data_IF_197542190905
#
_entry.id   IF_197542190905
#
_cell.length_a   1.000
_cell.length_b   1.000
_cell.length_c   1.000
_cell.angle_alpha   90.00
_cell.angle_beta   90.00
_cell.angle_gamma   90.00
#
_symmetry.space_group_name_H-M   'P 1'
#
loop_
_entity.id
_entity.type
_entity.pdbx_description
1 polymer ?
#
# COMPACT_ATOMS: atom_id res chain seq x y z
N UNK A 1 41.07 -40.14 -26.01
CA UNK A 1 40.68 -39.57 -24.38
C UNK A 1 39.46 -38.48 -24.43
N UNK A 2 37.86 -38.38 -24.28
CA UNK A 2 37.42 -37.56 -24.98
C UNK A 2 36.52 -37.47 -23.03
N UNK A 3 36.78 -36.42 -22.49
CA UNK A 3 36.25 -35.80 -21.61
C UNK A 3 35.38 -35.58 -21.56
N UNK A 4 34.14 -35.82 -21.27
CA UNK A 4 32.62 -35.89 -21.44
C UNK A 4 32.75 -34.82 -19.98
N UNK A 5 31.92 -33.66 -20.81
CA UNK A 5 31.71 -32.49 -19.27
C UNK A 5 29.98 -33.01 -19.10
N UNK A 6 29.64 -33.24 -18.04
CA UNK A 6 28.70 -33.15 -17.93
C UNK A 6 27.96 -31.71 -17.12
N UNK A 7 27.17 -30.89 -17.81
CA UNK A 7 26.91 -29.74 -17.69
C UNK A 7 25.12 -30.60 -16.62
N UNK A 8 25.29 -30.47 -15.39
CA UNK A 8 24.23 -30.29 -14.36
C UNK A 8 23.13 -28.92 -14.40
N UNK A 9 21.94 -29.09 -15.41
CA UNK A 9 21.01 -28.04 -14.94
C UNK A 9 20.51 -27.77 -14.22
N UNK A 10 20.52 -27.07 -13.25
CA UNK A 10 19.59 -27.27 -11.76
C UNK A 10 18.22 -26.60 -12.73
N UNK A 11 17.47 -27.02 -12.92
CA UNK A 11 15.86 -26.00 -12.59
C UNK A 11 15.78 -26.12 -11.37
N UNK A 12 15.74 -24.66 -11.12
CA UNK A 12 14.84 -23.73 -10.46
C UNK A 12 13.32 -23.89 -10.72
N UNK A 13 12.67 -24.61 -10.27
CA UNK A 13 11.04 -24.57 -10.21
C UNK A 13 10.68 -23.37 -9.43
N UNK A 14 10.65 -22.46 -9.79
CA UNK A 14 9.61 -21.20 -9.26
C UNK A 14 7.86 -21.98 -9.43
N UNK A 15 7.78 -22.10 -7.91
CA UNK A 15 6.61 -22.62 -7.28
C UNK A 15 5.46 -21.76 -7.59
N UNK A 16 4.85 -21.02 -8.74
CA UNK A 16 4.21 -20.60 -9.39
C UNK A 16 2.78 -20.92 -8.32
N UNK A 17 2.15 -20.89 -7.25
CA UNK A 17 1.45 -21.26 -6.47
C UNK A 17 0.18 -20.65 -7.51
N UNK A 18 -0.68 -21.89 -8.00
CA UNK A 18 -1.73 -20.95 -8.88
C UNK A 18 -2.76 -20.07 -8.38
N UNK A 19 -3.52 -19.92 -9.43
CA UNK A 19 -4.31 -18.33 -9.11
C UNK A 19 -5.25 -18.61 -8.14
N UNK A 20 -5.98 -19.79 -8.04
CA UNK A 20 -7.12 -20.27 -7.04
C UNK A 20 -6.52 -20.50 -5.44
N UNK A 21 -5.18 -20.42 -5.65
CA UNK A 21 -4.79 -20.99 -4.43
C UNK A 21 -4.56 -19.40 -3.48
N UNK A 22 -4.32 -18.72 -4.18
CA UNK A 22 -3.72 -17.52 -3.85
C UNK A 22 -5.05 -16.61 -3.73
N UNK A 23 -6.07 -16.80 -4.00
CA UNK A 23 -7.52 -16.42 -4.04
C UNK A 23 -8.65 -16.54 -2.45
N UNK A 24 -8.10 -18.18 -2.51
CA UNK A 24 -8.22 -19.06 -1.21
C UNK A 24 -7.97 -18.17 0.13
N UNK A 25 -6.28 -17.93 -0.08
CA UNK A 25 -5.49 -17.49 0.85
C UNK A 25 -5.52 -16.07 1.28
N UNK A 26 -5.70 -14.61 0.35
CA UNK A 26 -6.76 -13.74 0.24
C UNK A 26 -7.90 -13.17 1.03
N UNK A 27 -8.74 -14.56 0.70
CA UNK A 27 -10.09 -14.79 1.16
C UNK A 27 -10.05 -15.03 2.70
N UNK A 28 -9.42 -16.03 2.99
CA UNK A 28 -9.54 -16.33 4.45
C UNK A 28 -8.33 -14.93 5.38
N UNK A 29 -7.39 -14.76 4.70
CA UNK A 29 -6.88 -13.02 4.93
C UNK A 29 -7.82 -12.20 5.32
N UNK A 30 -8.72 -11.86 4.63
CA UNK A 30 -9.82 -11.13 4.40
C UNK A 30 -10.68 -11.07 5.64
N UNK A 31 -10.95 -12.50 6.25
CA UNK A 31 -11.68 -12.90 6.97
C UNK A 31 -11.25 -13.03 8.72
N UNK A 32 -9.91 -12.73 8.81
CA UNK A 32 -9.12 -12.67 10.16
C UNK A 32 -9.10 -11.56 10.67
N UNK A 33 -8.89 -11.55 12.35
CA UNK A 33 -8.64 -10.91 12.75
C UNK A 33 -7.34 -10.59 13.62
N UNK A 34 -6.89 -9.93 14.68
CA UNK A 34 -6.09 -9.92 15.39
C UNK A 34 -4.89 -9.78 14.56
N UNK A 35 -3.76 -10.20 14.58
CA UNK A 35 -2.34 -9.76 13.88
C UNK A 35 -1.78 -10.97 13.07
N UNK A 36 -2.82 -11.38 12.19
CA UNK A 36 -2.48 -12.12 11.21
C UNK A 36 -0.94 -12.56 11.10
N UNK A 37 -0.40 -13.70 10.29
CA UNK A 37 0.73 -13.95 9.75
C UNK A 37 0.26 -13.66 7.94
N UNK A 38 0.69 -12.59 7.65
CA UNK A 38 0.52 -12.48 5.83
C UNK A 38 1.39 -13.11 5.50
N UNK A 39 1.50 -14.40 4.62
CA UNK A 39 3.42 -15.10 3.69
C UNK A 39 3.60 -13.78 2.97
N UNK A 40 4.85 -13.95 2.77
CA UNK A 40 5.40 -12.96 1.94
C UNK A 40 5.68 -11.51 2.55
N UNK A 41 5.04 -11.06 3.49
CA UNK A 41 5.52 -10.00 3.90
C UNK A 41 5.77 -9.60 5.31
N UNK A 42 6.96 -8.91 5.64
CA UNK A 42 7.70 -8.58 6.69
C UNK A 42 6.77 -8.03 7.84
N UNK A 43 5.73 -8.17 8.27
CA UNK A 43 4.91 -7.13 9.19
C UNK A 43 4.82 -6.91 10.41
N UNK A 44 4.95 -5.71 10.79
CA UNK A 44 4.95 -5.27 12.26
C UNK A 44 3.32 -4.61 12.97
N UNK A 45 2.86 -5.18 13.33
CA UNK A 45 1.38 -4.93 13.85
C UNK A 45 1.62 -4.04 15.32
N UNK A 46 1.59 -2.54 15.23
CA UNK A 46 1.34 -1.95 16.50
C UNK A 46 -0.01 -1.76 17.09
N UNK A 47 -0.78 -1.71 15.75
CA UNK A 47 -2.31 -1.93 16.09
C UNK A 47 -3.06 -3.04 15.53
N UNK A 48 -4.16 -3.89 15.94
CA UNK A 48 -4.24 -5.12 15.32
C UNK A 48 -5.57 -4.64 14.26
N UNK A 49 -6.01 -6.17 13.77
CA UNK A 49 -7.14 -5.90 12.98
C UNK A 49 -8.44 -6.07 14.01
N UNK A 50 -9.42 -5.29 13.99
CA UNK A 50 -10.48 -5.93 14.28
C UNK A 50 -11.44 -6.92 13.85
N UNK A 51 -13.00 -6.93 14.16
CA UNK A 51 -13.83 -7.61 13.17
C UNK A 51 -13.88 -6.60 12.04
N UNK A 52 -14.01 -7.36 10.34
CA UNK A 52 -14.29 -6.24 9.41
C UNK A 52 -16.02 -5.79 9.58
N UNK A 53 -16.72 -6.33 10.34
CA UNK A 53 -17.85 -5.64 10.66
C UNK A 53 -17.80 -4.38 11.45
N UNK A 54 -16.81 -4.34 12.37
CA UNK A 54 -16.30 -2.89 13.01
C UNK A 54 -15.61 -2.37 12.49
N UNK A 55 -14.87 -2.45 10.99
CA UNK A 55 -14.46 -1.65 10.51
C UNK A 55 -15.03 -0.36 9.63
N UNK A 56 -14.26 0.85 9.49
CA UNK A 56 -15.27 1.70 8.56
C UNK A 56 -15.21 1.58 7.41
N UNK A 57 -16.94 2.04 6.28
CA UNK A 57 -16.69 1.62 5.26
C UNK A 57 -15.70 1.41 4.07
N UNK A 58 -14.42 1.22 4.32
CA UNK A 58 -13.57 1.51 3.29
C UNK A 58 -13.67 1.21 1.86
N UNK A 59 -13.46 2.25 1.25
CA UNK A 59 -13.93 2.29 -0.12
C UNK A 59 -12.96 2.53 -1.30
N UNK A 60 -11.69 2.97 -0.84
CA UNK A 60 -10.43 3.55 -1.63
C UNK A 60 -9.09 2.85 -0.63
N UNK A 61 -7.88 3.21 -2.04
CA UNK A 61 -6.60 3.28 -0.95
C UNK A 61 -6.14 4.63 -1.61
N UNK A 62 -5.10 5.28 -0.69
CA UNK A 62 -4.56 6.06 -1.14
C UNK A 62 -3.30 6.23 -0.60
N UNK A 63 -2.12 6.37 -1.96
CA UNK A 63 -0.59 6.05 -1.42
C UNK A 63 0.21 6.90 -1.49
N UNK A 64 0.44 7.79 -0.29
CA UNK A 64 1.51 8.80 0.06
C UNK A 64 3.33 8.45 -0.20
N UNK A 65 3.72 9.33 0.14
CA UNK A 65 5.08 9.08 0.51
C UNK A 65 5.59 9.80 1.51
N UNK A 66 6.32 9.51 2.50
CA UNK A 66 7.31 10.08 3.30
C UNK A 66 7.83 11.44 3.32
N UNK A 67 8.41 11.75 1.62
CA UNK A 67 9.59 12.64 1.24
C UNK A 67 10.83 12.83 2.61
N UNK A 68 10.99 11.03 2.72
CA UNK A 68 12.03 11.95 4.20
C UNK A 68 13.11 10.44 3.98
N UNK A 69 13.94 9.86 4.47
CA UNK A 69 14.47 8.81 4.48
C UNK A 69 14.55 7.79 4.63
N UNK A 70 15.25 6.58 4.77
CA UNK A 70 14.97 5.30 5.61
C UNK A 70 15.14 5.24 6.99
N UNK A 71 14.29 5.05 7.67
CA UNK A 71 13.38 5.08 8.87
C UNK A 71 12.61 6.30 8.88
N UNK A 72 11.80 6.67 8.10
CA UNK A 72 10.98 7.81 8.21
C UNK A 72 9.61 7.17 8.27
N UNK A 73 9.47 5.66 7.66
CA UNK A 73 8.04 5.38 7.84
C UNK A 73 7.75 4.36 9.01
N UNK A 74 9.21 3.88 9.89
CA UNK A 74 8.86 3.48 11.17
C UNK A 74 8.51 4.07 12.17
N UNK A 75 9.46 5.85 12.10
CA UNK A 75 9.25 6.72 12.99
C UNK A 75 7.49 7.38 12.78
N UNK A 76 7.19 7.24 11.65
CA UNK A 76 6.22 7.49 11.44
C UNK A 76 4.87 6.98 12.21
N UNK A 77 5.18 5.65 11.69
CA UNK A 77 4.17 4.47 12.14
C UNK A 77 4.28 4.45 13.88
N UNK A 78 5.10 4.80 14.37
CA UNK A 78 5.29 4.99 16.29
C UNK A 78 4.53 5.79 16.57
N UNK A 79 4.47 7.23 15.64
CA UNK A 79 3.72 8.61 16.60
C UNK A 79 2.25 8.02 15.91
N UNK A 80 1.87 7.41 15.17
CA UNK A 80 1.00 7.40 14.45
C UNK A 80 0.31 6.53 15.33
N UNK A 81 0.70 5.44 15.78
CA UNK A 81 0.07 4.75 16.74
C UNK A 81 -0.39 4.89 18.45
N UNK A 82 0.56 6.36 18.31
CA UNK A 82 0.24 6.85 19.83
C UNK A 82 -0.57 7.94 19.82
N UNK A 83 -1.09 8.50 18.47
CA UNK A 83 -2.36 9.20 18.24
C UNK A 83 -2.61 8.84 17.05
N UNK A 84 -3.82 7.91 17.18
CA UNK A 84 -4.36 7.62 15.80
C UNK A 84 -4.95 8.06 14.78
N UNK A 85 -5.87 9.35 15.57
CA UNK A 85 -6.39 10.27 14.45
C UNK A 85 -5.54 11.41 14.02
N UNK A 86 -4.27 11.54 14.43
CA UNK A 86 -3.03 12.69 13.99
C UNK A 86 -3.12 12.78 12.31
N UNK A 87 -2.83 13.64 11.89
CA UNK A 87 -2.16 13.28 10.52
C UNK A 87 -1.10 12.58 10.17
N UNK A 88 -1.34 11.61 8.78
CA UNK A 88 -0.48 10.75 9.27
C UNK A 88 -1.29 10.02 8.49
N UNK A 89 -1.11 8.38 8.21
CA UNK A 89 -1.99 7.20 7.58
C UNK A 89 -2.02 6.11 8.48
N UNK A 90 -2.65 4.92 7.99
CA UNK A 90 -3.14 3.30 8.71
C UNK A 90 -1.54 2.84 8.79
N UNK A 91 -1.52 2.75 7.61
CA UNK A 91 0.12 1.79 6.69
C UNK A 91 1.01 2.72 6.24
N UNK A 92 2.31 1.97 6.91
CA UNK A 92 3.62 2.61 7.03
C UNK A 92 4.63 1.47 5.88
N UNK A 93 5.17 2.10 4.68
CA UNK A 93 6.21 0.56 4.16
C UNK A 93 7.17 0.96 4.04
N UNK A 94 8.41 0.74 4.71
CA UNK A 94 9.78 1.10 5.07
C UNK A 94 10.80 0.49 4.01
N UNK A 95 11.86 1.47 3.82
CA UNK A 95 12.26 0.94 2.28
C UNK A 95 13.09 -0.52 2.17
N UNK A 96 12.79 -1.23 3.28
CA UNK A 96 13.04 -2.70 3.41
C UNK A 96 12.14 -3.57 2.71
N UNK A 97 10.76 -2.44 2.86
CA UNK A 97 9.81 -3.69 2.75
C UNK A 97 9.25 -3.96 3.86
N UNK A 98 10.14 -3.74 4.92
CA UNK A 98 9.14 -3.95 6.56
C UNK A 98 7.76 -2.96 6.18
N UNK A 99 6.23 -3.76 6.69
CA UNK A 99 4.91 -2.87 6.53
C UNK A 99 4.84 -2.55 8.03
N UNK A 100 4.43 -1.37 8.60
CA UNK A 100 3.75 -1.17 10.04
C UNK A 100 2.25 -1.18 10.29
N UNK A 101 1.75 -1.39 10.60
CA UNK A 101 0.35 -1.37 10.77
C UNK A 101 0.01 -0.69 11.84
N UNK A 102 -0.03 0.61 12.22
CA UNK A 102 -0.09 1.73 13.20
C UNK A 102 -1.48 2.04 13.56
N UNK A 103 -2.88 2.26 12.56
CA UNK A 103 -4.04 2.15 13.29
C UNK A 103 -5.44 1.15 13.46
N UNK A 104 -5.84 0.84 14.51
CA UNK A 104 -6.98 -0.01 14.16
C UNK A 104 -7.91 0.24 12.92
N UNK A 105 -8.57 -0.50 12.42
CA UNK A 105 -9.05 -0.56 10.89
C UNK A 105 -10.51 0.51 11.31
N UNK A 106 -11.15 0.82 12.52
CA UNK A 106 -12.21 1.61 12.41
C UNK A 106 -12.05 3.14 13.08
N UNK A 107 -10.64 3.58 13.10
CA UNK A 107 -10.23 4.91 13.27
C UNK A 107 -9.72 5.34 11.96
N UNK A 108 -9.67 6.86 12.11
CA UNK A 108 -9.40 7.69 10.61
C UNK A 108 -7.86 8.66 10.96
N UNK A 109 -7.13 8.32 10.14
CA UNK A 109 -5.72 8.68 10.27
C UNK A 109 -6.61 10.15 9.49
N UNK A 110 -5.66 11.54 9.55
CA UNK A 110 -6.03 12.65 8.78
C UNK A 110 -4.51 12.45 7.90
N UNK A 111 -4.99 11.69 6.48
CA UNK A 111 -4.19 11.89 5.31
C UNK A 111 -4.44 12.66 3.92
N UNK A 112 -5.62 13.07 3.75
CA UNK A 112 -6.04 13.83 2.70
C UNK A 112 -7.15 14.91 3.62
N UNK A 113 -7.15 15.79 3.06
CA UNK A 113 -7.78 17.13 3.61
C UNK A 113 -9.78 16.31 2.75
N UNK A 114 -10.80 16.94 3.31
CA UNK A 114 -11.71 16.64 2.93
C UNK A 114 -12.40 16.87 1.82
N UNK A 115 -11.35 18.18 1.06
CA UNK A 115 -12.26 18.76 0.04
C UNK A 115 -11.57 18.16 -1.77
N UNK A 116 -10.55 17.64 -1.26
CA UNK A 116 -9.98 17.18 -2.69
C UNK A 116 -9.65 18.15 -3.61
N UNK A 117 -8.32 19.06 -3.43
CA UNK A 117 -8.26 19.96 -4.22
C UNK A 117 -8.02 19.72 -5.68
N UNK A 118 -8.83 20.56 -6.35
CA UNK A 118 -9.29 20.40 -7.95
C UNK A 118 -8.77 21.54 -8.39
N UNK A 119 -7.25 21.51 -8.05
CA UNK A 119 -6.49 22.36 -9.52
C UNK A 119 -6.52 21.98 -10.93
N UNK A 120 -7.50 22.32 -12.04
CA UNK A 120 -7.75 21.60 -13.03
C UNK A 120 -6.79 22.49 -14.26
N UNK A 121 -5.64 23.04 -13.46
CA UNK A 121 -4.29 23.36 -14.80
C UNK A 121 -3.28 22.33 -14.40
N UNK A 122 -3.87 20.89 -13.33
CA UNK A 122 -2.28 20.32 -13.38
C UNK A 122 -2.97 19.15 -13.33
N UNK A 123 -4.18 18.74 -12.89
CA UNK A 123 -4.61 17.09 -12.90
C UNK A 123 -6.26 17.61 -13.08
N UNK A 124 -6.68 16.86 -13.77
CA UNK A 124 -8.47 16.22 -13.69
C UNK A 124 -8.76 15.49 -12.52
N UNK A 125 -9.09 16.08 -11.17
CA UNK A 125 -9.90 14.95 -10.18
C UNK A 125 -10.99 14.95 -10.21
N UNK A 126 -11.94 15.44 -11.24
CA UNK A 126 -13.40 15.78 -11.59
C UNK A 126 -14.15 14.60 -10.54
N UNK A 127 -13.48 12.81 -11.23
CA UNK A 127 -14.16 12.08 -10.59
C UNK A 127 -14.00 11.81 -9.37
N UNK A 128 -13.05 11.96 -8.38
CA UNK A 128 -12.71 12.32 -7.10
C UNK A 128 -13.08 13.22 -6.35
N UNK A 129 -13.38 14.07 -6.66
CA UNK A 129 -13.69 15.30 -5.66
C UNK A 129 -14.74 15.28 -5.31
N UNK A 130 -14.76 15.27 -3.60
CA UNK A 130 -15.36 15.19 -2.51
C UNK A 130 -16.13 13.24 -2.02
N UNK A 131 -15.28 12.36 -3.78
CA UNK A 131 -15.70 11.24 -3.48
C UNK A 131 -14.33 10.89 -2.87
N UNK A 132 -13.60 10.86 -2.98
CA UNK A 132 -12.48 9.79 -2.26
C UNK A 132 -11.93 11.04 -1.08
N UNK A 133 -12.13 10.88 -0.02
CA UNK A 133 -11.48 11.46 1.15
C UNK A 133 -11.06 10.66 2.13
N UNK A 134 -10.73 10.82 2.93
CA UNK A 134 -10.17 10.55 4.00
C UNK A 134 -10.58 9.90 5.29
N UNK A 135 -12.74 10.11 5.46
CA UNK A 135 -13.17 9.44 6.00
C UNK A 135 -13.92 7.88 5.13
N UNK A 136 -13.38 7.38 3.86
CA UNK A 136 -13.68 6.64 3.08
C UNK A 136 -12.21 5.57 2.44
N UNK A 137 -11.12 6.62 3.18
CA UNK A 137 -9.67 5.84 2.25
C UNK A 137 -8.97 5.43 3.45
N UNK A 138 -8.17 4.07 2.99
CA UNK A 138 -7.25 3.65 3.52
C UNK A 138 -6.08 4.84 3.00
N UNK A 139 -4.77 5.36 3.97
CA UNK A 139 -3.99 5.90 3.47
C UNK A 139 -1.93 5.01 3.72
N UNK A 140 -1.63 4.56 2.92
CA UNK A 140 -0.55 4.02 2.90
C UNK A 140 0.57 4.61 2.11
N UNK A 141 1.57 5.19 3.21
CA UNK A 141 2.91 5.85 3.06
C UNK A 141 3.99 4.80 2.71
N UNK A 142 4.79 5.23 2.20
CA UNK A 142 6.22 4.98 1.42
C UNK A 142 7.03 5.53 2.25
N UNK A 143 7.96 5.02 2.91
CA UNK A 143 9.67 5.76 3.30
C UNK A 143 10.17 6.08 1.84
N UNK A 144 10.30 7.20 1.41
CA UNK A 144 10.91 7.65 0.59
C UNK A 144 10.80 8.95 0.10
N UNK A 145 11.72 9.52 -1.03
CA UNK A 145 11.53 11.00 -1.53
C UNK A 145 11.84 10.41 -3.05
N UNK A 146 10.71 10.77 -3.96
CA UNK A 146 10.90 10.11 -5.28
C UNK A 146 10.58 11.47 -5.84
N UNK A 147 11.09 12.48 -5.97
CA UNK A 147 11.20 13.57 -6.76
C UNK A 147 10.61 13.44 -7.51
N UNK A 148 10.60 12.97 -8.66
CA UNK A 148 10.55 12.76 -9.91
C UNK A 148 9.81 11.59 -10.52
N UNK A 149 9.78 10.94 -11.73
CA UNK A 149 9.39 9.11 -11.91
C UNK A 149 10.60 8.55 -12.21
N UNK A 150 11.55 9.02 -12.51
CA UNK A 150 12.95 8.45 -12.52
C UNK A 150 13.47 7.33 -11.09
N UNK A 151 13.28 8.10 -10.00
CA UNK A 151 13.38 7.69 -8.99
C UNK A 151 12.02 7.07 -8.26
N UNK A 152 12.40 5.76 -8.36
CA UNK A 152 11.04 5.20 -7.97
C UNK A 152 11.40 4.39 -6.44
N UNK A 153 10.30 3.67 -6.04
CA UNK A 153 10.49 3.31 -4.82
C UNK A 153 11.37 1.77 -4.96
N UNK A 154 11.77 1.33 -3.86
CA UNK A 154 13.12 0.13 -3.56
C UNK A 154 12.01 -1.39 -4.11
N UNK A 155 12.81 -2.11 -5.07
CA UNK A 155 12.57 -3.58 -4.79
C UNK A 155 11.83 -4.26 -3.60
N UNK A 156 12.26 -4.03 -2.79
CA UNK A 156 11.24 -4.65 -1.42
C UNK A 156 10.41 -3.83 -1.16
N UNK A 157 10.24 -2.52 -1.34
CA UNK A 157 8.79 -1.93 -1.16
C UNK A 157 7.59 -2.46 -1.67
N UNK A 158 8.35 -2.73 -3.51
CA UNK A 158 7.62 -2.89 -4.55
C UNK A 158 6.71 -4.22 -4.53
N UNK A 159 7.68 -5.35 -3.86
CA UNK A 159 7.24 -6.70 -3.20
C UNK A 159 6.36 -6.28 -2.54
N UNK A 160 6.71 -5.67 -1.25
CA UNK A 160 5.83 -5.55 -0.16
C UNK A 160 4.45 -5.56 -0.38
N UNK A 161 4.28 -4.08 -1.62
CA UNK A 161 3.38 -3.57 -1.75
C UNK A 161 2.24 -4.39 -3.08
N UNK A 162 3.12 -5.42 -3.49
CA UNK A 162 2.40 -6.18 -4.40
C UNK A 162 1.47 -7.10 -3.41
N UNK A 163 1.98 -7.61 -2.16
CA UNK A 163 0.65 -8.70 -1.46
C UNK A 163 0.08 -7.38 -0.73
N UNK A 164 0.30 -6.50 -0.14
CA UNK A 164 -0.25 -5.64 0.73
C UNK A 164 -1.83 -5.67 -0.01
N UNK A 165 -1.51 -4.51 -1.28
CA UNK A 165 -2.28 -3.89 -1.94
C UNK A 165 -3.89 -5.03 -2.16
N UNK A 166 -3.38 -6.39 -2.26
CA UNK A 166 -4.12 -7.31 -2.49
C UNK A 166 -4.98 -7.98 -1.11
N UNK A 167 -4.02 -7.81 -0.08
CA UNK A 167 -4.77 -8.13 1.23
C UNK A 167 -5.35 -7.46 2.03
N UNK A 168 -5.42 -5.64 1.60
CA UNK A 168 -6.39 -4.60 1.62
C UNK A 168 -7.73 -4.94 1.05
N UNK A 169 -7.31 -5.18 -0.25
CA UNK A 169 -8.58 -5.23 -1.45
C UNK A 169 -9.69 -6.67 -0.66
N UNK A 170 -8.96 -7.46 -0.80
CA UNK A 170 -9.64 -8.58 -0.02
C UNK A 170 -10.64 -8.57 1.38
N UNK A 171 -9.90 -7.64 2.07
CA UNK A 171 -10.31 -7.43 3.61
C UNK A 171 -11.72 -6.40 3.64
N UNK A 172 -11.64 -5.73 2.32
CA UNK A 172 -12.36 -4.58 2.55
C UNK A 172 -13.24 -4.22 1.34
N UNK A 173 -12.95 -5.17 0.40
CA UNK A 173 -13.60 -5.04 -1.07
C UNK A 173 -13.25 -4.29 -1.71
N UNK A 174 -12.13 -3.63 -1.76
CA UNK A 174 -11.32 -2.36 -2.73
C UNK A 174 -11.56 -2.95 -3.59
N UNK A 175 -11.86 -2.42 -5.13
CA UNK A 175 -12.01 -2.13 -5.86
C UNK A 175 -10.51 -1.82 -6.70
N UNK A 176 -10.17 -2.62 -7.56
CA UNK A 176 -8.79 -2.01 -7.95
C UNK A 176 -8.29 -0.59 -9.07
N UNK A 177 -9.03 -0.07 -9.34
CA UNK A 177 -9.28 1.00 -9.38
C UNK A 177 -9.85 1.92 -8.50
N UNK A 178 -9.88 1.65 -7.83
CA UNK A 178 -10.25 2.72 -6.52
C UNK A 178 -8.83 2.59 -5.70
N UNK A 179 -7.52 2.41 -6.26
CA UNK A 179 -6.15 2.55 -5.69
C UNK A 179 -5.90 3.79 -6.32
N UNK A 180 -5.38 5.16 -5.85
CA UNK A 180 -5.34 6.35 -5.81
C UNK A 180 -3.54 6.93 -5.71
N UNK A 181 -2.59 7.60 -6.58
CA UNK A 181 -1.96 8.96 -5.85
C UNK A 181 -2.57 9.75 -5.08
N UNK A 182 -1.58 9.70 -4.26
CA UNK A 182 -2.46 11.30 -3.33
C UNK A 182 -2.21 12.52 -4.31
N UNK A 183 -1.16 12.65 -4.69
CA UNK A 183 -1.61 13.67 -5.96
C UNK A 183 -2.31 14.21 -7.03
N UNK A 184 -3.12 12.59 -7.38
CA UNK A 184 -4.51 12.52 -8.15
C UNK A 184 -5.62 12.74 -7.71
N UNK A 185 -5.34 12.70 -6.06
CA UNK A 185 -6.94 13.74 -5.34
C UNK A 185 -6.60 15.19 -5.09
N UNK A 186 -5.28 15.26 -4.80
CA UNK A 186 -4.70 16.54 -3.95
C UNK A 186 -3.60 17.16 -4.54
N UNK A 187 -3.71 18.13 -5.34
CA UNK A 187 -2.28 18.62 -6.39
C UNK A 187 -1.51 19.58 -4.69
N UNK A 188 -0.47 19.15 -5.06
CA UNK A 188 0.54 19.57 -4.21
C UNK A 188 1.95 20.10 -4.61
N UNK A 189 2.22 19.36 -5.82
CA UNK A 189 3.20 20.28 -6.75
C UNK A 189 3.38 19.80 -7.73
N UNK A 190 4.08 20.82 -8.73
CA UNK A 190 4.24 19.74 -10.25
C UNK A 190 5.55 18.91 -10.51
N UNK A 191 6.19 19.07 -9.62
CA UNK A 191 7.41 18.58 -9.81
C UNK A 191 8.06 17.29 -9.84
N UNK A 192 6.60 17.19 -8.86
CA UNK A 192 6.88 15.10 -8.75
C UNK A 192 5.21 14.93 -8.60
N UNK A 193 5.26 13.66 -8.74
CA UNK A 193 3.77 13.13 -8.94
C UNK A 193 3.62 11.76 -7.03
N UNK A 194 3.13 12.44 -5.66
CA UNK A 194 3.27 11.58 -4.64
C UNK A 194 2.04 10.41 -4.80
N UNK A 195 2.67 9.33 -4.80
CA UNK A 195 2.25 7.92 -4.82
C UNK A 195 2.19 7.59 -5.80
N UNK A 196 2.49 8.44 -7.39
CA UNK A 196 1.92 8.21 -8.53
C UNK A 196 2.43 6.50 -9.31
N UNK A 197 4.03 6.25 -8.37
CA UNK A 197 4.57 5.17 -9.20
C UNK A 197 3.79 3.75 -8.58
N UNK A 198 3.45 3.90 -7.44
CA UNK A 198 2.99 2.43 -6.59
C UNK A 198 1.48 2.83 -7.14
N UNK A 199 0.84 3.26 -7.26
CA UNK A 199 -0.33 3.50 -7.28
C UNK A 199 -0.76 2.80 -9.05
N UNK A 200 -0.07 3.60 -9.83
CA UNK A 200 0.15 2.36 -11.17
C UNK A 200 0.65 1.66 -10.97
N UNK A 201 1.37 0.89 -10.55
CA UNK A 201 1.75 -0.65 -10.01
C UNK A 201 0.59 -1.15 -10.22
N UNK A 202 0.17 -0.79 -8.92
CA UNK A 202 -0.74 -1.59 -8.26
C UNK A 202 -2.07 -1.69 -8.94
N UNK A 203 -2.86 -0.53 -9.83
CA UNK A 203 -3.63 -1.00 -10.92
C UNK A 203 -3.20 -1.96 -12.60
N UNK A 204 -2.17 -2.26 -12.55
CA UNK A 204 -1.19 -3.06 -13.84
C UNK A 204 -1.28 -4.11 -13.21
N UNK A 205 -1.13 -4.86 -12.17
CA UNK A 205 -1.46 -6.15 -11.32
C UNK A 205 -2.36 -6.16 -11.17
N UNK A 206 -3.31 -6.00 -11.71
CA UNK A 206 -4.95 -6.89 -11.48
C UNK A 206 -5.38 -6.95 -12.87
N UNK A 207 -4.75 -6.77 -14.13
CA UNK A 207 -4.88 -7.09 -15.67
C UNK A 207 -5.02 -8.26 -15.98
#
# INVERSE_FOLDING_TARGET
MMLSRLVAAVLVALLIAPAAAMDVEFTRLARSTGTPDIPGLKIVWLAPWGDVADARPWRNIIVHQTEGPTGSARGGAQEQFKNPTRRGVMVWVETDGTVYWSVADHLVPTHTDGANRNDSKYIDNSATYHQVVRDNSIGVEFAGNYPDVTIGPTPAQVAAWKILVQVLRARYGIPLDHVYAHNWIDFKDARYCEGCWLATLARMWGR
#
